data_IF_433452510933
#
_entry.id   IF_433452510933
#
_cell.length_a   1.000
_cell.length_b   1.000
_cell.length_c   1.000
_cell.angle_alpha   90.00
_cell.angle_beta   90.00
_cell.angle_gamma   90.00
#
_symmetry.space_group_name_H-M   'P 1'
#
loop_
_entity.id
_entity.type
_entity.pdbx_description
1 polymer ?
#
# COMPACT_ATOMS: atom_id res chain seq x y z
N UNK A 1 17.72 -0.25 -5.03
CA UNK A 1 16.57 -0.15 -4.42
C UNK A 1 16.00 -1.23 -3.84
N UNK A 2 15.58 -1.33 -2.89
CA UNK A 2 15.03 -2.64 -1.84
C UNK A 2 14.40 -3.58 -3.08
N UNK A 3 14.55 -4.77 -3.59
CA UNK A 3 13.99 -5.58 -3.96
C UNK A 3 12.40 -5.94 -3.49
N UNK A 4 11.35 -6.13 -3.64
CA UNK A 4 10.38 -6.46 -2.98
C UNK A 4 10.13 -7.87 -2.94
N UNK A 5 9.50 -8.59 -2.09
CA UNK A 5 10.01 -9.95 -1.92
C UNK A 5 7.89 -10.44 -1.88
N UNK A 6 7.82 -11.03 -2.73
CA UNK A 6 6.44 -11.44 -3.07
C UNK A 6 6.16 -12.35 -1.76
N UNK A 7 6.59 -13.48 -1.74
CA UNK A 7 6.82 -14.66 -0.49
C UNK A 7 6.54 -14.21 0.71
N UNK A 8 7.31 -13.11 1.15
CA UNK A 8 7.30 -12.57 2.73
C UNK A 8 5.68 -11.55 2.68
N UNK A 9 5.50 -11.14 1.05
CA UNK A 9 4.47 -10.42 1.49
C UNK A 9 3.10 -11.29 1.83
N UNK A 10 3.04 -12.22 0.97
CA UNK A 10 1.66 -13.33 0.69
C UNK A 10 1.66 -14.22 2.14
N UNK A 11 2.46 -13.81 3.10
CA UNK A 11 2.00 -14.37 4.67
C UNK A 11 1.18 -14.02 5.04
N UNK A 12 0.53 -13.11 4.77
CA UNK A 12 -0.84 -11.88 5.52
C UNK A 12 -1.40 -11.56 4.34
N UNK A 13 -1.79 -12.49 3.23
CA UNK A 13 -2.61 -11.81 2.30
C UNK A 13 -4.33 -12.14 2.06
N UNK A 14 -4.50 -12.50 2.97
CA UNK A 14 -6.36 -12.69 3.52
C UNK A 14 -6.21 -10.53 4.34
N UNK A 15 -5.11 -10.60 5.46
CA UNK A 15 -5.64 -9.08 5.72
C UNK A 15 -5.08 -8.22 4.81
N UNK A 16 -4.18 -7.90 4.13
CA UNK A 16 -3.86 -7.11 3.21
C UNK A 16 -4.46 -6.96 1.91
N UNK A 17 -5.23 -7.91 1.79
CA UNK A 17 -6.70 -8.00 0.14
C UNK A 17 -7.51 -7.35 0.79
N UNK A 18 -8.16 -7.56 2.34
CA UNK A 18 -9.27 -6.92 2.22
C UNK A 18 -9.71 -5.66 2.41
N UNK A 19 -8.88 -4.60 2.81
CA UNK A 19 -8.59 -3.12 2.03
C UNK A 19 -9.17 -2.84 1.23
N UNK A 20 -8.53 -3.78 -0.12
CA UNK A 20 -9.19 -3.57 -1.48
C UNK A 20 -10.14 -4.22 -1.76
N UNK A 21 -11.16 -5.60 -1.18
CA UNK A 21 -12.21 -5.80 -0.96
C UNK A 21 -13.59 -4.53 -0.91
N UNK A 22 -12.59 -4.33 0.37
CA UNK A 22 -14.00 -2.90 1.06
C UNK A 22 -14.36 -1.61 0.18
N UNK A 23 -12.95 -1.16 -0.26
CA UNK A 23 -12.72 0.02 -1.28
C UNK A 23 -13.85 -0.27 -2.54
N UNK A 24 -13.29 -1.52 -3.15
CA UNK A 24 -14.15 -2.05 -4.78
C UNK A 24 -15.69 -2.35 -3.83
N UNK A 25 -16.10 -2.40 -3.22
CA UNK A 25 -17.34 -2.61 -2.73
C UNK A 25 -18.47 -1.47 -2.16
N UNK A 26 -17.19 -0.82 -2.12
CA UNK A 26 -17.73 0.93 -2.90
C UNK A 26 -17.89 1.49 -3.75
N UNK A 27 -17.31 0.95 -4.89
CA UNK A 27 -17.28 1.36 -6.86
C UNK A 27 -18.91 1.41 -6.81
N UNK A 28 -19.49 2.51 -7.36
CA UNK A 28 -21.19 2.47 -7.80
C UNK A 28 -20.92 1.91 -9.23
N UNK A 29 -19.68 2.03 -9.88
CA UNK A 29 -20.02 1.73 -11.80
C UNK A 29 -19.89 0.38 -11.56
N UNK A 30 -21.36 -0.27 -12.66
CA UNK A 30 -21.31 -1.54 -12.56
C UNK A 30 -20.80 -2.44 -13.58
N UNK A 31 -20.37 -1.40 -14.95
CA UNK A 31 -20.13 -1.73 -16.47
C UNK A 31 -19.14 -1.15 -16.74
N UNK A 32 -18.14 -0.96 -15.58
CA UNK A 32 -16.41 -0.48 -16.32
C UNK A 32 -16.20 -1.43 -17.18
N UNK A 33 -15.47 -0.70 -18.22
CA UNK A 33 -15.27 -1.65 -19.34
C UNK A 33 -13.25 -1.89 -19.69
N UNK A 34 -12.85 -0.64 -18.80
CA UNK A 34 -10.91 -0.73 -18.24
C UNK A 34 -10.83 -0.08 -17.44
N UNK A 35 -10.14 -0.98 -16.32
CA UNK A 35 -9.73 -0.65 -15.24
C UNK A 35 -8.00 -0.37 -14.88
N UNK A 36 -7.51 0.44 -14.19
CA UNK A 36 -6.17 0.45 -13.93
C UNK A 36 -5.85 0.34 -12.67
N UNK A 37 -5.37 -0.75 -12.12
CA UNK A 37 -4.78 -1.23 -10.58
C UNK A 37 -3.52 -0.44 -10.53
N UNK A 38 -2.38 0.71 -9.68
CA UNK A 38 -1.78 1.02 -10.00
C UNK A 38 -1.33 1.00 -8.74
N UNK A 39 -0.08 0.55 -8.03
CA UNK A 39 0.86 -0.37 -7.86
C UNK A 39 0.66 -1.66 -6.85
N UNK A 40 -0.31 -2.58 -8.02
CA UNK A 40 -0.58 -3.80 -8.15
C UNK A 40 0.00 -5.05 -7.03
N UNK A 41 1.19 -5.25 -6.97
CA UNK A 41 2.40 -5.75 -6.30
C UNK A 41 1.95 -7.29 -7.37
N UNK A 42 1.74 -8.54 -6.55
CA UNK A 42 1.79 -9.49 -6.99
C UNK A 42 0.42 -9.89 -7.22
N UNK A 43 -0.15 -8.93 -7.61
CA UNK A 43 -1.79 -9.14 -8.10
C UNK A 43 -3.22 -9.31 -7.34
N UNK A 44 -2.99 -9.51 -5.98
CA UNK A 44 -4.03 -9.54 -5.17
C UNK A 44 -4.95 -8.79 -5.80
N UNK A 45 -5.04 -7.47 -5.70
CA UNK A 45 -6.22 -6.52 -5.44
C UNK A 45 -6.32 -6.44 -7.42
N UNK A 46 -5.63 -6.52 -7.91
CA UNK A 46 -6.20 -6.65 -9.48
C UNK A 46 -6.92 -8.11 -10.02
N UNK A 47 -6.89 -9.06 -8.93
CA UNK A 47 -7.74 -10.30 -8.62
C UNK A 47 -8.96 -10.07 -8.14
N UNK A 48 -8.96 -9.36 -7.26
CA UNK A 48 -10.28 -8.88 -7.07
C UNK A 48 -11.00 -8.15 -7.73
N UNK A 49 -10.24 -7.39 -8.59
CA UNK A 49 -11.10 -6.10 -9.34
C UNK A 49 -11.39 -7.20 -10.51
N UNK A 50 -10.91 -8.04 -11.02
CA UNK A 50 -10.98 -9.00 -12.15
C UNK A 50 -12.52 -9.76 -11.91
N UNK A 51 -12.46 -10.56 -10.71
CA UNK A 51 -13.86 -11.12 -10.08
C UNK A 51 -15.16 -10.58 -10.05
N UNK A 52 -15.21 -9.44 -9.50
CA UNK A 52 -16.00 -7.99 -9.73
C UNK A 52 -16.72 -7.50 -11.48
N UNK A 53 -15.42 -7.14 -12.20
CA UNK A 53 -15.51 -6.76 -13.82
C UNK A 53 -14.92 -7.80 -14.49
N UNK A 54 -15.52 -8.98 -14.63
CA UNK A 54 -15.40 -10.27 -15.18
C UNK A 54 -15.79 -9.80 -16.87
N UNK A 55 -16.03 -8.83 -17.63
CA UNK A 55 -15.93 -8.68 -18.83
C UNK A 55 -15.07 -7.20 -19.33
N UNK A 56 -13.98 -6.85 -18.00
CA UNK A 56 -13.76 -5.33 -17.97
C UNK A 56 -12.06 -5.95 -18.57
N UNK A 57 -11.27 -5.05 -19.46
CA UNK A 57 -9.62 -5.15 -19.47
C UNK A 57 -9.18 -3.90 -18.67
N UNK A 58 -8.67 -5.36 -17.98
CA UNK A 58 -7.87 -4.85 -16.62
C UNK A 58 -6.22 -4.77 -17.00
N UNK A 59 -5.69 -3.86 -16.52
CA UNK A 59 -4.10 -3.67 -16.56
C UNK A 59 -3.89 -3.53 -15.20
N UNK A 60 -2.99 -4.41 -14.18
CA UNK A 60 -1.87 -4.55 -13.23
C UNK A 60 -0.70 -3.53 -13.48
N UNK A 61 -0.12 -2.76 -12.94
CA UNK A 61 0.64 -2.05 -12.92
C UNK A 61 1.47 -1.95 -11.61
N UNK A 62 2.96 -2.41 -11.86
CA UNK A 62 3.94 -2.48 -10.24
C UNK A 62 5.35 -1.57 -11.05
N UNK A 63 5.63 -0.79 -9.65
CA UNK A 63 6.68 -0.57 -10.58
C UNK A 63 8.23 -1.67 -10.32
N UNK A 64 7.80 -2.68 -9.29
CA UNK A 64 9.15 -3.68 -9.52
C UNK A 64 8.71 -5.05 -10.26
N UNK A 65 9.65 -5.58 -11.14
CA UNK A 65 10.10 -6.42 -12.07
C UNK A 65 9.62 -7.81 -11.27
N UNK A 66 10.34 -7.65 -9.91
CA UNK A 66 9.76 -8.59 -9.36
C UNK A 66 8.31 -9.28 -8.93
N UNK A 67 7.77 -8.16 -8.39
CA UNK A 67 6.27 -8.12 -8.39
C UNK A 67 5.33 -8.84 -9.80
N UNK A 68 5.56 -8.02 -10.65
CA UNK A 68 4.84 -8.23 -12.11
C UNK A 68 4.97 -9.35 -12.54
N UNK A 69 6.63 -10.48 -12.56
CA UNK A 69 6.48 -11.55 -12.76
C UNK A 69 5.77 -12.51 -12.22
N UNK A 70 5.69 -12.38 -10.40
CA UNK A 70 4.88 -12.97 -9.74
C UNK A 70 3.42 -12.80 -10.43
N UNK A 71 2.84 -11.45 -9.78
CA UNK A 71 1.37 -11.64 -10.83
C UNK A 71 0.93 -11.94 -12.39
N UNK A 72 1.85 -11.76 -13.11
CA UNK A 72 1.78 -12.69 -14.29
C UNK A 72 1.93 -14.35 -14.08
N UNK A 73 2.44 -14.91 -13.63
CA UNK A 73 2.67 -15.94 -13.62
C UNK A 73 1.63 -16.58 -12.58
N UNK A 74 0.85 -16.10 -11.37
CA UNK A 74 0.04 -16.09 -10.44
C UNK A 74 -1.72 -15.73 -11.52
N UNK A 75 -1.38 -15.30 -11.59
CA UNK A 75 -2.78 -14.43 -12.53
C UNK A 75 -2.63 -14.11 -14.34
N UNK A 76 -2.31 -15.33 -15.27
CA UNK A 76 -1.95 -15.78 -16.60
C UNK A 76 -2.81 -14.79 -17.36
N UNK A 77 -4.12 -14.53 -17.08
CA UNK A 77 -5.60 -13.89 -17.30
C UNK A 77 -5.82 -12.48 -17.84
N UNK A 78 -5.05 -12.16 -16.50
CA UNK A 78 -4.73 -10.54 -16.10
C UNK A 78 -3.67 -10.07 -16.99
N UNK A 79 -3.80 -8.98 -17.32
CA UNK A 79 -2.59 -7.95 -17.98
C UNK A 79 -1.76 -7.26 -16.30
N UNK A 80 -0.48 -7.39 -17.08
CA UNK A 80 0.16 -7.00 -16.29
C UNK A 80 1.53 -5.60 -16.87
N UNK A 81 1.82 -5.00 -16.04
CA UNK A 81 3.20 -4.48 -16.52
C UNK A 81 3.87 -3.59 -15.70
N UNK A 82 5.44 -3.54 -16.13
CA UNK A 82 6.10 -2.44 -15.01
C UNK A 82 6.38 -1.41 -15.44
N UNK A 83 5.54 -0.39 -14.12
CA UNK A 83 5.46 1.22 -14.37
C UNK A 83 5.65 1.89 -13.41
N UNK A 84 6.16 2.92 -13.73
CA UNK A 84 6.62 4.08 -12.26
C UNK A 84 5.83 5.22 -12.46
N UNK A 85 4.97 4.92 -11.13
CA UNK A 85 3.40 5.98 -11.00
C UNK A 85 4.42 7.35 -10.76
N UNK A 86 5.46 7.62 -10.52
CA UNK A 86 6.36 9.02 -10.35
C UNK A 86 6.28 9.47 -12.03
N UNK A 87 6.86 8.75 -13.20
CA UNK A 87 7.72 9.11 -14.05
C UNK A 87 7.13 8.68 -15.72
N UNK A 88 5.87 7.45 -15.35
CA UNK A 88 5.37 6.70 -16.52
C UNK A 88 3.61 7.16 -16.81
N UNK A 89 3.26 8.47 -16.32
CA UNK A 89 1.94 9.11 -16.74
C UNK A 89 1.61 8.77 -18.47
N UNK A 90 2.93 9.60 -18.64
CA UNK A 90 2.41 9.30 -20.12
C UNK A 90 2.79 8.73 -20.77
N UNK A 91 3.33 7.29 -20.74
CA UNK A 91 3.34 5.78 -21.57
C UNK A 91 2.11 4.76 -21.50
N UNK A 92 1.13 5.81 -20.43
CA UNK A 92 -0.35 4.88 -20.32
C UNK A 92 -1.50 5.95 -20.78
N UNK A 93 -2.24 5.17 -21.76
CA UNK A 93 -3.42 5.61 -22.58
C UNK A 93 -4.60 6.07 -21.89
N UNK A 94 -4.74 7.00 -22.25
CA UNK A 94 -6.16 7.79 -21.07
C UNK A 94 -7.61 6.82 -21.95
N UNK A 95 -8.25 6.81 -20.74
CA UNK A 95 -9.73 6.38 -21.15
C UNK A 95 -10.02 5.37 -20.31
N UNK A 96 -10.04 5.47 -18.77
CA UNK A 96 -9.99 3.99 -17.90
C UNK A 96 -11.52 4.42 -17.38
N UNK A 97 -12.62 3.63 -16.57
CA UNK A 97 -13.59 3.53 -15.94
C UNK A 97 -13.11 3.75 -14.67
N UNK A 98 -12.36 2.91 -14.09
CA UNK A 98 -12.19 2.59 -12.60
C UNK A 98 -10.18 2.99 -12.87
N UNK A 99 -9.94 4.08 -12.16
CA UNK A 99 -8.43 4.34 -11.54
C UNK A 99 -8.39 3.33 -9.97
N UNK A 100 -7.94 2.52 -9.57
CA UNK A 100 -7.65 1.98 -8.62
C UNK A 100 -6.40 1.87 -8.05
N UNK A 101 -5.95 2.05 -6.77
CA UNK A 101 -4.96 1.92 -5.93
C UNK A 101 -5.29 1.85 -4.11
N UNK A 102 -4.07 0.43 -3.89
CA UNK A 102 -4.36 -0.11 -2.83
C UNK A 102 -2.81 -0.19 -2.27
N UNK A 103 -3.09 0.48 -0.92
CA UNK A 103 -1.32 0.63 0.18
C UNK A 103 -0.16 0.47 -1.17
N UNK A 104 -0.11 1.80 -1.83
CA UNK A 104 0.40 1.74 -2.97
C UNK A 104 1.45 3.83 -2.64
N UNK A 105 0.60 4.16 -2.91
CA UNK A 105 0.99 5.66 -3.28
C UNK A 105 1.47 6.49 -2.42
N UNK A 106 1.56 5.89 -1.36
CA UNK A 106 2.53 6.28 0.39
C UNK A 106 3.78 6.40 -0.21
N UNK A 107 4.76 5.29 -0.85
CA UNK A 107 5.61 4.76 -1.77
C UNK A 107 5.93 6.15 -2.61
N UNK A 108 5.39 6.76 -3.27
CA UNK A 108 5.32 7.98 -4.17
C UNK A 108 5.36 8.97 -4.07
N UNK A 109 6.31 9.68 -4.69
CA UNK A 109 6.77 11.53 -4.27
C UNK A 109 5.25 12.11 -4.95
N UNK A 110 5.19 13.56 -4.25
CA UNK A 110 4.82 14.23 -5.02
C UNK A 110 3.09 13.96 -5.28
N UNK A 111 1.95 13.78 -4.23
CA UNK A 111 0.91 13.13 -3.76
C UNK A 111 0.18 14.61 -4.89
N UNK A 112 -0.03 15.60 -5.24
CA UNK A 112 -0.14 16.51 -5.73
C UNK A 112 -0.23 16.53 -7.12
N UNK A 113 0.94 15.70 -7.69
CA UNK A 113 1.01 16.08 -9.13
C UNK A 113 0.31 14.37 -9.23
N UNK A 114 0.36 13.24 -8.31
CA UNK A 114 0.31 11.97 -8.98
C UNK A 114 -1.04 11.77 -8.57
N UNK A 115 -2.00 12.58 -8.15
CA UNK A 115 -3.36 12.84 -7.85
C UNK A 115 -4.17 12.94 -9.00
N UNK A 116 -3.71 13.68 -9.60
CA UNK A 116 -3.70 14.50 -10.87
C UNK A 116 -3.90 14.14 -11.96
N UNK A 117 -2.75 12.58 -12.41
CA UNK A 117 -2.33 12.13 -12.71
C UNK A 117 -3.11 10.97 -12.84
N UNK A 118 -3.85 10.34 -12.20
CA UNK A 118 -4.28 9.67 -11.69
C UNK A 118 -5.63 10.12 -12.38
N UNK A 119 -6.51 11.03 -11.97
CA UNK A 119 -7.41 11.98 -12.41
C UNK A 119 -8.08 11.89 -13.94
N UNK A 120 -6.45 12.39 -14.65
CA UNK A 120 -6.26 12.56 -15.56
C UNK A 120 -6.50 11.29 -16.94
N UNK A 121 -6.25 10.33 -16.21
CA UNK A 121 -6.29 9.07 -17.15
C UNK A 121 -7.86 8.75 -17.09
N UNK A 122 -8.52 8.88 -16.59
CA UNK A 122 -10.16 8.72 -16.30
C UNK A 122 -10.55 9.05 -17.32
N UNK A 123 -11.93 8.18 -17.91
CA UNK A 123 -13.43 8.78 -18.94
C UNK A 123 -13.49 9.47 -17.76
N UNK A 124 -14.89 10.55 -18.70
CA UNK A 124 -15.90 11.25 -17.96
C UNK A 124 -16.78 9.87 -17.53
N UNK A 125 -17.11 10.55 -16.30
CA UNK A 125 -18.17 9.34 -15.29
C UNK A 125 -17.01 8.51 -14.90
N UNK A 126 -15.78 8.25 -14.60
CA UNK A 126 -15.08 7.49 -14.54
C UNK A 126 -14.79 7.42 -12.76
N UNK A 127 -14.11 6.88 -12.09
CA UNK A 127 -13.79 6.77 -10.91
C UNK A 127 -12.04 6.44 -10.04
N UNK A 128 -11.52 7.34 -9.70
CA UNK A 128 -10.28 7.09 -9.28
C UNK A 128 -10.97 6.21 -7.14
N UNK A 129 -10.45 5.55 -6.94
CA UNK A 129 -10.89 5.01 -5.78
C UNK A 129 -9.20 4.29 -5.54
N UNK A 130 -9.05 5.28 -4.28
CA UNK A 130 -7.90 4.61 -3.55
C UNK A 130 -7.68 4.36 -2.03
N UNK A 131 -6.83 3.95 -1.65
CA UNK A 131 -6.61 3.66 -0.31
C UNK A 131 -5.19 3.62 0.25
N UNK A 132 -4.79 4.32 1.23
CA UNK A 132 -3.44 4.14 1.59
C UNK A 132 -3.36 4.35 3.24
N UNK A 133 -2.50 3.55 3.99
CA UNK A 133 -2.05 3.24 5.31
C UNK A 133 -1.70 4.62 5.59
N UNK A 134 -2.18 5.05 6.79
CA UNK A 134 -1.81 6.09 7.58
C UNK A 134 -2.03 5.84 8.83
N UNK A 135 -0.74 4.71 8.80
CA UNK A 135 -0.07 4.22 10.14
C UNK A 135 1.12 4.61 10.86
N UNK A 136 1.66 6.27 10.52
CA UNK A 136 2.91 6.55 11.15
C UNK A 136 2.94 6.88 12.95
N UNK A 137 1.61 6.92 13.19
CA UNK A 137 1.02 7.25 15.02
C UNK A 137 1.35 5.39 15.62
N UNK A 138 1.35 4.44 14.65
CA UNK A 138 1.33 3.04 15.32
C UNK A 138 2.74 2.79 15.87
N UNK A 139 2.41 2.24 16.77
CA UNK A 139 3.80 2.09 17.70
C UNK A 139 4.68 1.79 17.25
N UNK A 140 4.83 0.55 16.60
CA UNK A 140 6.04 -0.34 15.41
C UNK A 140 6.57 0.13 14.73
N UNK A 141 5.69 1.80 14.35
CA UNK A 141 6.28 2.94 12.95
C UNK A 141 7.54 3.76 13.91
N UNK A 142 6.69 4.36 15.12
CA UNK A 142 7.51 5.14 16.10
C UNK A 142 8.71 4.36 16.52
N UNK A 143 9.03 3.51 17.04
CA UNK A 143 9.52 2.08 17.69
C UNK A 143 10.65 2.23 16.16
N UNK A 144 10.48 1.94 15.17
CA UNK A 144 11.39 1.53 14.10
C UNK A 144 11.74 3.34 13.57
N UNK A 145 11.23 3.96 13.97
CA UNK A 145 11.92 5.67 13.93
C UNK A 145 12.95 5.52 14.93
N UNK A 146 12.66 5.65 16.17
CA UNK A 146 13.30 5.96 17.26
C UNK A 146 14.80 4.83 17.42
N UNK A 147 14.37 3.71 16.92
CA UNK A 147 15.41 2.77 17.07
C UNK A 147 16.73 3.12 16.09
N UNK A 148 16.26 3.12 14.43
CA UNK A 148 16.54 3.92 13.42
C UNK A 148 17.72 4.92 14.23
N UNK A 149 17.17 6.06 14.54
CA UNK A 149 17.86 7.23 14.82
C UNK A 149 18.39 7.29 16.04
N UNK A 150 18.81 6.16 16.98
CA UNK A 150 19.34 6.03 18.15
C UNK A 150 20.91 6.33 17.68
N UNK A 151 21.84 6.42 18.61
CA UNK A 151 23.69 6.75 18.80
C UNK A 151 24.28 5.06 17.94
N UNK A 152 23.47 3.93 18.48
CA UNK A 152 23.95 2.73 18.03
C UNK A 152 23.70 2.77 16.42
N UNK A 153 22.21 2.72 15.85
CA UNK A 153 21.63 2.23 14.27
C UNK A 153 22.08 3.41 13.70
N UNK A 154 22.20 4.75 13.93
CA UNK A 154 21.73 5.96 13.24
C UNK A 154 22.47 6.26 11.74
N UNK A 155 24.26 5.79 12.28
CA UNK A 155 25.69 5.47 11.36
C UNK A 155 25.39 4.96 10.58
N UNK A 156 24.72 3.68 10.43
CA UNK A 156 24.40 3.14 9.66
C UNK A 156 23.50 2.46 8.48
N UNK A 157 22.16 4.03 8.61
CA UNK A 157 21.46 4.01 7.52
C UNK A 157 21.80 5.55 6.70
N UNK A 158 21.98 5.06 5.72
CA UNK A 158 22.43 6.28 4.69
C UNK A 158 21.07 7.28 4.45
N UNK A 159 20.14 6.59 4.37
CA UNK A 159 18.56 6.85 3.56
C UNK A 159 17.84 5.99 4.31
N UNK A 160 16.98 7.07 5.10
CA UNK A 160 15.91 6.30 5.82
C UNK A 160 14.35 6.67 4.89
N UNK A 161 13.53 5.58 5.15
CA UNK A 161 12.60 5.51 4.45
C UNK A 161 11.67 6.19 4.79
N UNK A 162 11.20 6.90 3.41
CA UNK A 162 10.01 8.04 3.84
C UNK A 162 8.84 7.64 3.11
N UNK A 163 7.95 8.20 3.93
CA UNK A 163 6.07 8.07 3.20
C UNK A 163 5.74 9.52 3.33
N UNK A 164 5.44 9.59 1.90
CA UNK A 164 5.10 10.35 0.97
C UNK A 164 3.40 10.89 1.39
N UNK A 165 2.40 11.00 2.45
CA UNK A 165 1.39 11.05 2.44
C UNK A 165 1.27 12.21 3.13
N UNK A 166 0.29 12.78 2.40
CA UNK A 166 -0.49 13.72 2.72
C UNK A 166 -1.58 13.79 4.34
N UNK A 167 -1.31 14.60 4.85
CA UNK A 167 -2.76 14.65 6.16
C UNK A 167 -3.77 14.95 5.44
N UNK A 168 -4.87 14.10 6.32
CA UNK A 168 -6.38 13.91 5.83
C UNK A 168 -6.90 15.31 5.21
N UNK A 169 -6.63 16.80 5.80
CA UNK A 169 -7.05 18.14 5.44
C UNK A 169 -6.35 18.81 4.27
N UNK A 170 -5.09 17.92 4.07
CA UNK A 170 -4.79 18.05 2.81
C UNK A 170 -5.11 17.66 1.56
N UNK A 171 -5.75 15.77 1.68
CA UNK A 171 -6.11 15.35 0.68
C UNK A 171 -7.44 15.71 0.46
N UNK A 172 -8.14 16.14 1.31
CA UNK A 172 -9.55 16.70 0.94
C UNK A 172 -9.07 18.23 0.15
N UNK A 173 -7.89 18.75 0.45
CA UNK A 173 -8.50 19.91 -0.38
C UNK A 173 -7.45 19.68 -1.48
N UNK A 174 -6.79 18.62 -1.48
CA UNK A 174 -6.31 18.32 -3.15
C UNK A 174 -7.46 17.99 -4.09
N UNK A 175 -8.37 16.98 -3.35
CA UNK A 175 -9.43 16.58 -3.96
C UNK A 175 -10.49 17.43 -4.18
N UNK A 176 -10.81 18.69 -3.55
CA UNK A 176 -11.79 19.78 -3.69
C UNK A 176 -11.59 20.84 -4.82
N UNK A 177 -9.99 20.59 -5.56
CA UNK A 177 -9.38 21.62 -6.26
C UNK A 177 -9.59 20.79 -7.74
N UNK A 178 -10.09 19.39 -7.76
CA UNK A 178 -10.30 18.19 -8.55
C UNK A 178 -11.20 18.12 -9.06
N UNK A 179 -12.50 17.71 -8.49
CA UNK A 179 -13.30 17.58 -8.50
C UNK A 179 -14.52 17.90 -7.15
N UNK A 180 -15.83 18.11 -7.53
CA UNK A 180 -16.62 18.55 -6.13
C UNK A 180 -17.23 17.20 -6.02
N UNK A 181 -17.18 16.06 -6.98
CA UNK A 181 -18.24 14.98 -6.40
C UNK A 181 -16.95 13.79 -6.10
N UNK A 182 -16.48 13.75 -4.77
CA UNK A 182 -15.84 12.83 -3.85
C UNK A 182 -16.46 12.77 -2.52
N UNK A 183 -15.63 11.33 -1.72
CA UNK A 183 -16.24 10.95 -0.69
C UNK A 183 -14.75 10.51 -0.09
N UNK A 184 -14.70 10.68 0.85
CA UNK A 184 -12.98 10.43 1.72
C UNK A 184 -13.62 10.06 3.30
N UNK A 185 -13.01 9.08 3.68
CA UNK A 185 -13.23 8.13 5.02
C UNK A 185 -12.00 8.05 6.02
N UNK A 186 -12.41 7.14 7.02
CA UNK A 186 -10.66 6.62 7.66
C UNK A 186 -11.95 5.09 7.93
N UNK A 187 -10.50 3.86 7.96
CA UNK A 187 -11.17 2.86 8.42
C UNK A 187 -10.11 2.52 8.92
N UNK A 188 -10.00 1.65 10.23
CA UNK A 188 -9.10 1.16 11.10
C UNK A 188 -9.52 -0.58 11.17
N UNK A 189 -8.14 -0.99 10.89
CA UNK A 189 -8.32 -2.79 10.63
C UNK A 189 -7.85 -3.12 11.99
N UNK A 190 -8.45 -4.03 12.93
CA UNK A 190 -7.79 -4.47 13.92
C UNK A 190 -7.44 -5.87 13.66
N UNK A 191 -6.35 -6.26 13.32
CA UNK A 191 -5.47 -7.54 13.40
C UNK A 191 -5.32 -8.62 14.48
N UNK A 192 -6.04 -9.32 14.33
CA UNK A 192 -5.40 -10.66 15.45
C UNK A 192 -3.83 -11.31 14.94
N UNK A 193 -2.88 -10.92 15.70
CA UNK A 193 -1.53 -11.40 15.41
C UNK A 193 -1.04 -12.85 16.64
N UNK A 194 -0.97 -14.37 16.24
CA UNK A 194 -0.50 -15.16 17.09
C UNK A 194 0.32 -14.96 18.12
N UNK A 195 1.03 -13.45 18.04
CA UNK A 195 2.77 -13.76 18.47
C UNK A 195 2.85 -12.49 18.26
N UNK A 196 3.90 -11.45 18.69
CA UNK A 196 4.38 -10.37 18.70
C UNK A 196 5.82 -10.86 17.29
N UNK A 197 5.68 -11.75 17.09
CA UNK A 197 6.82 -12.13 15.75
C UNK A 197 5.91 -12.08 14.84
N UNK A 198 4.69 -12.03 14.45
CA UNK A 198 3.84 -11.97 13.55
C UNK A 198 3.60 -10.49 13.20
N UNK A 199 3.80 -9.37 14.33
CA UNK A 199 3.89 -8.26 13.99
C UNK A 199 5.22 -7.88 13.20
N UNK A 200 6.23 -8.63 13.55
CA UNK A 200 7.79 -8.22 13.13
C UNK A 200 8.19 -8.81 11.72
N UNK A 201 7.42 -10.36 11.83
CA UNK A 201 7.59 -10.49 10.27
C UNK A 201 5.84 -9.82 8.72
N UNK A 202 4.86 -8.96 9.24
CA UNK A 202 4.36 -8.41 9.15
C UNK A 202 5.23 -7.14 8.14
N UNK A 203 5.97 -6.40 9.18
CA UNK A 203 6.84 -5.38 9.01
C UNK A 203 7.93 -5.89 8.23
N UNK A 204 8.69 -6.49 8.16
CA UNK A 204 9.52 -7.55 7.30
C UNK A 204 9.14 -7.19 5.98
N UNK A 205 7.94 -7.53 5.33
CA UNK A 205 7.42 -7.66 4.21
C UNK A 205 7.59 -6.05 3.68
N UNK A 206 7.46 -4.70 4.24
CA UNK A 206 7.50 -3.68 4.45
C UNK A 206 8.06 -3.00 4.72
N UNK A 207 7.82 -2.03 6.49
CA UNK A 207 8.83 -0.99 6.96
C UNK A 207 9.97 -1.62 7.23
N UNK A 208 10.51 -2.92 7.71
CA UNK A 208 11.68 -2.91 8.74
C UNK A 208 12.35 -3.16 6.88
N UNK A 209 12.31 -3.74 6.21
CA UNK A 209 12.77 -3.90 4.74
C UNK A 209 14.18 -3.40 4.48
N UNK A 210 14.01 -2.11 4.15
CA UNK A 210 15.00 -1.25 3.97
C UNK A 210 16.09 -1.01 4.99
N UNK A 211 16.19 -1.20 6.42
CA UNK A 211 17.05 -0.96 7.15
C UNK A 211 17.69 -2.54 7.03
N UNK A 212 16.81 -3.82 7.46
CA UNK A 212 17.53 -4.81 7.17
C UNK A 212 18.54 -5.23 6.10
N UNK A 213 18.14 -4.90 4.92
CA UNK A 213 18.93 -4.99 4.06
C UNK A 213 20.27 -4.42 3.56
N UNK A 214 20.20 -3.00 4.49
CA UNK A 214 21.45 -2.41 4.89
C UNK A 214 22.57 -2.83 6.06
N UNK A 215 21.91 -3.40 6.73
CA UNK A 215 22.47 -4.26 7.60
C UNK A 215 23.65 -5.73 7.02
N UNK A 216 24.45 -6.09 8.21
CA UNK A 216 25.21 -7.41 7.85
C UNK A 216 24.12 -8.34 8.85
N UNK A 217 24.36 -9.83 8.16
CA UNK A 217 23.44 -10.74 8.79
C UNK A 217 23.35 -11.10 10.46
N UNK A 218 24.74 -10.37 11.16
CA UNK A 218 24.37 -10.71 12.84
C UNK A 218 24.04 -9.13 12.77
N UNK A 219 24.31 -8.06 12.58
CA UNK A 219 23.45 -6.75 12.51
C UNK A 219 22.02 -6.15 12.54
N UNK A 220 21.06 -7.48 11.54
CA UNK A 220 20.39 -7.18 11.21
C UNK A 220 19.54 -8.10 12.01
N UNK A 221 20.23 -8.89 12.72
CA UNK A 221 19.41 -9.84 13.68
C UNK A 221 19.64 -8.95 15.15
N UNK A 222 20.45 -8.22 15.15
CA UNK A 222 20.54 -7.63 16.80
C UNK A 222 19.49 -6.42 16.83
N UNK A 223 19.55 -5.41 15.55
CA UNK A 223 18.53 -4.19 14.85
C UNK A 223 17.29 -4.76 15.36
N UNK A 224 17.04 -6.12 14.55
CA UNK A 224 15.49 -6.58 14.56
C UNK A 224 14.92 -7.14 16.47
N UNK A 225 15.90 -7.31 16.82
CA UNK A 225 15.99 -7.75 18.76
C UNK A 225 15.69 -6.80 19.30
N UNK A 226 16.31 -5.03 18.83
CA UNK A 226 15.84 -4.15 19.64
C UNK A 226 14.63 -3.72 19.36
N UNK A 227 14.17 -3.71 18.28
CA UNK A 227 12.82 -3.23 18.05
C UNK A 227 11.80 -4.19 18.94
N UNK A 228 12.21 -5.91 18.44
CA UNK A 228 11.62 -6.92 19.10
C UNK A 228 10.94 -6.60 20.64
N UNK A 229 11.56 -5.97 20.96
CA UNK A 229 12.04 -5.83 22.48
C UNK A 229 11.24 -4.40 23.03
N UNK A 230 10.94 -3.69 21.73
CA UNK A 230 9.87 -2.48 22.20
C UNK A 230 8.75 -3.06 21.93
N UNK A 231 8.42 -3.52 21.01
CA UNK A 231 7.41 -4.21 20.61
C UNK A 231 6.66 -5.07 21.37
N UNK A 232 7.55 -5.95 22.55
CA UNK A 232 6.72 -6.47 23.34
C UNK A 232 6.05 -5.48 24.24
N UNK A 233 6.96 -4.55 24.46
CA UNK A 233 6.22 -3.87 25.49
C UNK A 233 4.77 -2.88 24.90
N UNK A 234 4.95 -2.48 23.87
CA UNK A 234 4.22 -1.70 22.66
C UNK A 234 2.73 -2.81 22.92
N UNK A 235 2.42 -3.64 22.76
CA UNK A 235 1.44 -4.54 22.23
C UNK A 235 1.23 -5.83 23.10
N UNK A 236 0.64 -5.17 24.34
CA UNK A 236 0.36 -6.10 24.95
C UNK A 236 -0.44 -7.25 24.93
N UNK A 237 -0.15 -8.37 25.74
CA UNK A 237 -1.21 -9.69 25.33
C UNK A 237 -2.77 -9.40 25.44
N UNK A 238 -3.35 -9.57 24.83
CA UNK A 238 -5.02 -9.41 25.41
C UNK A 238 -5.74 -10.60 25.65
N UNK A 239 -6.93 -10.73 26.33
CA UNK A 239 -6.83 -12.00 27.28
C UNK A 239 -7.21 -13.64 27.06
N UNK A 240 -7.45 -13.55 25.76
CA UNK A 240 -7.53 -14.54 24.42
C UNK A 240 -6.15 -15.00 24.10
N UNK A 241 -4.80 -14.27 24.66
CA UNK A 241 -3.24 -14.72 24.46
C UNK A 241 -3.22 -14.10 22.72
N UNK A 242 -3.85 -13.25 22.37
CA UNK A 242 -3.34 -12.77 21.18
C UNK A 242 -3.27 -11.16 20.80
N UNK A 243 -2.30 -10.84 20.50
CA UNK A 243 -2.04 -9.30 20.41
C UNK A 243 -2.90 -8.53 19.21
N UNK A 244 -3.13 -7.30 20.15
CA UNK A 244 -4.06 -6.50 18.52
C UNK A 244 -3.19 -5.83 18.00
N UNK A 245 -3.14 -5.85 16.80
CA UNK A 245 -2.71 -5.05 15.88
C UNK A 245 -3.16 -3.96 14.69
N UNK A 246 -3.28 -3.15 15.30
CA UNK A 246 -4.00 -1.64 14.35
C UNK A 246 -3.43 -1.45 13.01
N UNK A 247 -3.99 -1.05 12.24
CA UNK A 247 -3.48 -0.86 10.92
C UNK A 247 -4.47 0.70 10.74
N UNK A 248 -4.48 1.87 10.68
CA UNK A 248 -5.69 2.71 10.11
C UNK A 248 -4.66 3.14 8.62
N UNK A 249 -6.59 3.74 7.92
CA UNK A 249 -5.92 3.87 6.52
C UNK A 249 -6.64 4.25 6.28
N UNK A 250 -6.50 5.93 5.60
CA UNK A 250 -7.28 6.77 4.75
C UNK A 250 -7.79 6.68 3.56
N UNK A 251 -9.14 6.55 3.13
CA UNK A 251 -9.59 6.12 1.74
C UNK A 251 -10.65 7.31 1.17
N UNK A 252 -10.31 7.14 0.21
CA UNK A 252 -10.72 8.20 -1.16
C UNK A 252 -11.37 7.81 -2.29
N UNK A 253 -12.64 8.11 -2.66
CA UNK A 253 -13.23 7.96 -4.32
C UNK A 253 -13.79 8.91 -4.37
N UNK A 254 -13.24 9.38 -5.61
CA UNK A 254 -13.38 10.35 -6.32
C UNK A 254 -14.43 10.21 -8.06
N UNK A 255 -15.17 11.08 -8.45
CA UNK A 255 -15.57 11.09 -9.51
C UNK A 255 -15.16 12.12 -10.37
N UNK A 256 -14.86 11.49 -11.94
CA UNK A 256 -15.09 12.38 -13.07
C UNK A 256 -15.95 12.66 -13.85
N UNK A 257 -16.36 14.27 -13.60
CA UNK A 257 -17.63 15.13 -14.22
C UNK A 257 -17.52 14.65 -16.01
#
# INVERSE_FOLDING_TARGET
MATWDAGQYLKFENERTQPSIDLLNRICINNAKRIIDIGCGPGNSTAVLADKFNEAYILGVDKSENMINTAKKDYPLIDFAVFDAEKDFDKINRGFDIVFSNACIQWVPSHYILIRNMFNILNPGGVLAVQIPINYKEPIHQIINEISHNSKWSAKFKVQREFYTLTPSEYFDLLSEITNDFSMWETVYYHRMKSHKDIMEWYKGTGLRPYLEALSGAEAAEFENDIYSEVVKAYPVQKKRRNNFQISKTVFYSCKA
#
